data_IF_805715124750
#
_entry.id   IF_805715124750
#
_cell.length_a   1.000
_cell.length_b   1.000
_cell.length_c   1.000
_cell.angle_alpha   90.00
_cell.angle_beta   90.00
_cell.angle_gamma   90.00
#
_symmetry.space_group_name_H-M   'P 1'
#
loop_
_entity.id
_entity.type
_entity.pdbx_description
1 polymer ?
#
# COMPACT_ATOMS: atom_id res chain seq x y z
N UNK A 1 12.37 -10.25 8.56
CA UNK A 1 10.99 -11.17 8.60
C UNK A 1 10.69 -12.53 8.28
N UNK A 2 9.77 -13.23 8.01
CA UNK A 2 10.16 -15.02 8.28
C UNK A 2 9.28 -14.69 6.56
N UNK A 3 9.67 -16.20 6.07
CA UNK A 3 9.29 -15.75 4.80
C UNK A 3 7.53 -16.09 4.61
N UNK A 4 6.69 -16.74 5.51
CA UNK A 4 5.40 -16.54 5.59
C UNK A 4 4.69 -15.29 5.51
N UNK A 5 5.37 -14.14 6.11
CA UNK A 5 5.42 -13.08 6.53
C UNK A 5 5.64 -11.73 5.78
N UNK A 6 6.75 -12.46 4.39
CA UNK A 6 6.88 -11.69 3.14
C UNK A 6 5.73 -11.98 2.34
N UNK A 7 5.19 -13.07 2.17
CA UNK A 7 4.13 -13.69 1.26
C UNK A 7 2.41 -12.93 1.67
N UNK A 8 2.24 -12.80 2.96
CA UNK A 8 1.06 -12.16 3.18
C UNK A 8 1.64 -10.60 3.31
N UNK A 9 2.35 -10.17 2.94
CA UNK A 9 2.77 -8.38 2.80
C UNK A 9 2.19 -8.47 1.40
N UNK A 10 3.22 -9.21 0.62
CA UNK A 10 2.94 -8.77 -1.23
C UNK A 10 1.32 -8.95 -1.60
N UNK A 11 0.70 -10.15 -0.87
CA UNK A 11 -0.90 -10.43 -1.00
C UNK A 11 -1.63 -9.38 -0.91
N UNK A 12 -1.47 -8.39 0.48
CA UNK A 12 -1.84 -7.57 1.17
C UNK A 12 -1.89 -6.40 0.20
N UNK A 13 -0.37 -6.41 -0.17
CA UNK A 13 -0.57 -4.79 -0.55
C UNK A 13 -0.87 -5.06 -2.61
N UNK A 14 -0.31 -5.60 -2.95
CA UNK A 14 -1.37 -5.77 -3.95
C UNK A 14 -2.69 -6.14 -3.81
N UNK A 15 -3.60 -6.99 -2.96
CA UNK A 15 -4.86 -6.48 -3.09
C UNK A 15 -5.27 -4.76 -2.75
N UNK A 16 -4.33 -4.16 -1.98
CA UNK A 16 -5.07 -2.61 -1.78
C UNK A 16 -5.21 -1.95 -2.82
N UNK A 17 -3.52 -2.09 -3.59
CA UNK A 17 -3.84 -1.88 -5.23
C UNK A 17 -4.79 -1.94 -5.90
N UNK A 18 -5.12 -3.51 -6.08
CA UNK A 18 -5.81 -3.85 -6.68
C UNK A 18 -7.73 -3.28 -6.56
N UNK A 19 -7.87 -3.28 -5.42
CA UNK A 19 -9.01 -3.17 -4.64
C UNK A 19 -9.02 -1.46 -4.91
N UNK A 20 -8.28 -0.86 -4.69
CA UNK A 20 -7.98 0.66 -4.98
C UNK A 20 -8.14 1.51 -6.67
N UNK A 21 -7.75 0.29 -7.22
CA UNK A 21 -7.66 0.90 -8.45
C UNK A 21 -9.43 0.06 -9.17
N UNK A 22 -9.95 -0.86 -8.48
CA UNK A 22 -11.10 -1.16 -9.26
C UNK A 22 -12.12 -0.15 -8.70
N UNK A 23 -12.01 0.67 -7.49
CA UNK A 23 -12.81 1.86 -6.61
C UNK A 23 -12.67 2.82 -7.29
N UNK A 24 -11.67 3.42 -7.49
CA UNK A 24 -11.51 4.61 -8.69
C UNK A 24 -11.87 4.39 -9.72
N UNK A 25 -11.70 3.33 -10.43
CA UNK A 25 -12.26 2.99 -11.90
C UNK A 25 -10.52 3.70 -13.07
N UNK A 26 -10.66 3.50 -13.86
CA UNK A 26 -9.75 4.43 -14.89
C UNK A 26 -9.03 3.13 -15.69
N UNK A 27 -8.18 3.46 -16.76
CA UNK A 27 -7.55 2.35 -17.48
C UNK A 27 -6.51 1.34 -17.11
N UNK A 28 -6.59 0.37 -17.46
CA UNK A 28 -5.57 -0.61 -17.60
C UNK A 28 -4.12 -0.35 -16.93
N UNK A 29 -3.29 0.63 -17.73
CA UNK A 29 -2.29 1.33 -17.26
C UNK A 29 -2.11 1.86 -15.97
N UNK A 30 -3.59 2.08 -15.45
CA UNK A 30 -3.17 2.56 -13.91
C UNK A 30 -2.91 1.81 -13.00
N UNK A 31 -3.34 0.13 -13.27
CA UNK A 31 -3.07 -0.44 -12.19
C UNK A 31 -1.69 -0.80 -11.58
N UNK A 32 -0.91 -0.62 -12.65
CA UNK A 32 0.41 -0.53 -12.52
C UNK A 32 1.08 0.31 -10.72
N UNK A 33 0.70 1.59 -11.63
CA UNK A 33 0.49 2.46 -10.76
C UNK A 33 0.13 2.11 -9.64
N UNK A 34 -1.09 1.99 -9.36
CA UNK A 34 -1.63 1.59 -7.85
C UNK A 34 -1.32 0.29 -7.07
N UNK A 35 -0.68 -0.57 -7.91
CA UNK A 35 0.01 -1.91 -7.00
C UNK A 35 1.40 -1.31 -6.43
N UNK A 36 2.32 -0.67 -7.45
CA UNK A 36 3.62 -0.27 -7.06
C UNK A 36 3.60 1.07 -5.35
N UNK A 37 2.71 1.61 -6.42
CA UNK A 37 2.20 2.74 -4.83
C UNK A 37 1.72 2.08 -3.60
N UNK A 38 1.02 1.27 -3.82
CA UNK A 38 0.25 0.19 -2.33
C UNK A 38 1.59 -0.13 -2.01
N UNK A 39 2.37 -0.69 -2.43
CA UNK A 39 4.05 -1.72 -1.89
C UNK A 39 4.40 -0.68 -1.18
N UNK A 40 4.94 0.43 -1.86
CA UNK A 40 6.06 1.62 -1.12
C UNK A 40 5.39 2.30 -0.25
N UNK A 41 4.17 2.50 0.15
CA UNK A 41 3.29 2.48 1.02
C UNK A 41 3.23 1.56 2.16
N UNK A 42 2.81 0.20 2.02
CA UNK A 42 2.73 -0.74 2.90
C UNK A 42 3.85 -1.16 3.09
N UNK A 43 5.43 -1.25 2.35
CA UNK A 43 6.87 -1.19 3.16
C UNK A 43 7.01 0.19 4.23
N UNK A 44 6.44 1.07 3.74
CA UNK A 44 6.84 2.32 4.67
C UNK A 44 5.88 2.30 6.02
N UNK A 45 4.38 2.27 5.77
CA UNK A 45 4.18 1.95 6.93
C UNK A 45 4.34 1.06 7.91
N UNK A 46 5.10 -0.54 7.78
CA UNK A 46 5.55 -1.37 8.55
C UNK A 46 6.79 -0.79 9.02
N UNK A 47 7.67 -0.13 8.29
CA UNK A 47 9.04 0.26 8.77
C UNK A 47 8.86 1.12 10.05
N UNK A 48 8.12 1.97 9.80
CA UNK A 48 7.79 3.32 10.63
C UNK A 48 7.05 2.94 11.54
N UNK A 49 6.86 2.26 11.83
CA UNK A 49 6.07 1.78 13.20
C UNK A 49 6.47 1.38 14.17
N UNK A 50 8.39 0.50 13.95
CA UNK A 50 9.07 -0.02 14.61
C UNK A 50 9.82 1.48 15.24
N UNK A 51 9.97 2.40 14.78
CA UNK A 51 10.53 3.53 14.27
C UNK A 51 9.50 4.48 15.63
N UNK A 52 7.77 4.46 15.73
CA UNK A 52 7.39 5.28 16.36
C UNK A 52 6.59 4.28 17.55
N UNK A 53 7.17 2.89 17.55
CA UNK A 53 6.66 1.98 18.65
C UNK A 53 5.40 1.50 18.77
N UNK A 54 4.51 1.89 17.38
CA UNK A 54 3.60 1.34 17.28
C UNK A 54 3.00 -0.27 16.64
N UNK A 55 1.88 -0.55 17.21
CA UNK A 55 1.74 -2.21 17.04
C UNK A 55 0.36 -1.98 16.89
N UNK A 56 -0.22 -2.58 15.53
CA UNK A 56 -1.40 -2.44 15.15
C UNK A 56 -2.30 -3.45 14.03
N UNK A 57 -3.03 -4.30 14.49
CA UNK A 57 -3.20 -5.33 13.71
C UNK A 57 -1.89 -6.17 13.26
N UNK A 58 -0.87 -6.37 13.84
CA UNK A 58 -0.24 -7.50 14.08
C UNK A 58 -0.32 -9.09 13.28
N UNK A 59 0.30 -9.26 12.74
CA UNK A 59 0.44 -10.67 12.27
C UNK A 59 1.40 -11.53 11.73
N UNK A 60 2.05 -12.40 13.22
CA UNK A 60 3.18 -12.15 13.40
C UNK A 60 4.00 -11.03 13.11
N UNK A 61 5.32 -11.24 12.62
CA UNK A 61 6.15 -10.61 12.44
C UNK A 61 6.19 -8.55 11.95
N UNK A 62 5.02 -8.97 11.05
CA UNK A 62 4.10 -7.75 10.05
C UNK A 62 3.28 -7.39 11.28
N UNK A 63 3.62 -5.86 11.18
CA UNK A 63 2.62 -4.59 11.50
C UNK A 63 1.72 -4.33 10.51
N UNK A 64 0.61 -5.29 10.16
CA UNK A 64 -0.46 -5.19 8.97
C UNK A 64 -1.19 -3.90 9.18
N UNK A 65 -1.43 -3.15 10.29
CA UNK A 65 -2.43 -2.50 10.73
C UNK A 65 -1.69 -1.00 9.88
N UNK A 66 -0.41 -0.68 10.69
CA UNK A 66 0.30 0.23 10.16
C UNK A 66 0.64 0.04 8.84
N UNK A 67 1.15 -1.11 8.30
CA UNK A 67 1.42 -1.12 6.64
C UNK A 67 0.08 -0.99 6.30
N UNK A 68 -1.19 -1.51 6.19
CA UNK A 68 -2.02 -1.05 5.44
C UNK A 68 -2.36 0.11 5.47
N UNK A 69 -2.30 1.30 6.71
CA UNK A 69 -2.17 3.01 6.56
C UNK A 69 -1.22 3.49 5.53
N UNK A 70 0.27 2.92 5.54
CA UNK A 70 0.96 3.24 4.79
C UNK A 70 0.61 3.38 3.15
N UNK A 71 0.00 2.05 3.00
CA UNK A 71 -0.33 1.88 1.91
C UNK A 71 -1.49 2.76 0.90
N UNK A 72 -2.06 3.01 1.91
CA UNK A 72 -3.40 3.85 1.85
C UNK A 72 -3.33 5.11 1.36
N UNK A 73 -2.48 5.55 2.39
CA UNK A 73 -2.08 7.02 1.90
C UNK A 73 -1.07 7.23 0.60
N UNK A 74 -0.18 6.38 0.81
CA UNK A 74 0.79 6.04 -0.75
C UNK A 74 -0.57 6.19 -2.36
N UNK A 75 -1.62 5.30 -2.02
CA UNK A 75 -2.63 5.29 -2.72
C UNK A 75 -3.32 6.80 -3.58
N UNK A 76 -4.00 7.53 -2.34
CA UNK A 76 -4.49 8.26 -2.25
C UNK A 76 -3.69 9.33 -2.92
N UNK A 77 -2.26 9.28 -2.67
CA UNK A 77 -0.94 10.68 -2.92
C UNK A 77 -1.24 10.10 -4.51
N UNK A 78 -0.83 8.76 -4.88
CA UNK A 78 -0.82 8.81 -6.11
C UNK A 78 -1.99 8.72 -7.19
N UNK A 79 -2.90 8.61 -6.60
CA UNK A 79 -3.85 9.11 -7.40
C UNK A 79 -4.28 10.42 -7.60
N UNK A 80 -3.78 11.33 -6.46
CA UNK A 80 -4.02 12.77 -6.82
C UNK A 80 -2.87 13.03 -7.78
N UNK A 81 -1.33 12.70 -7.41
CA UNK A 81 -1.16 12.93 -8.48
C UNK A 81 -0.96 12.63 -10.15
N UNK A 82 -1.29 11.66 -9.98
CA UNK A 82 -2.06 10.99 -11.66
C UNK A 82 -2.91 12.07 -12.18
N UNK A 83 -4.42 12.16 -11.04
CA UNK A 83 -5.61 13.34 -11.62
C UNK A 83 -4.42 14.70 -11.86
N UNK A 84 -3.88 15.41 -11.15
CA UNK A 84 -3.03 16.22 -11.67
C UNK A 84 -2.56 16.77 -13.12
N UNK A 85 -1.72 15.60 -13.47
CA UNK A 85 -0.88 15.81 -14.31
C UNK A 85 -1.59 15.07 -15.78
N UNK A 86 -2.64 15.00 -15.85
CA UNK A 86 -3.72 15.00 -16.66
C UNK A 86 -4.47 16.34 -16.90
N UNK A 87 -4.33 17.05 -16.04
CA UNK A 87 -5.12 18.22 -16.08
C UNK A 87 -4.36 19.56 -16.92
N UNK A 88 -3.05 19.37 -17.41
CA UNK A 88 -1.95 20.10 -17.54
C UNK A 88 -2.19 19.68 -19.26
#
# INVERSE_FOLDING_TARGET
MTTPAYLISIILATLYGAVFHLYKGGDASRILLYVVSSWMGFIIGHNVSQIVGASIYSIGPLNAGMASLGSGLALVLAHWLAKHNRAD
#
